data_IF_594616994112
#
_entry.id   IF_594616994112
#
_cell.length_a   1.000
_cell.length_b   1.000
_cell.length_c   1.000
_cell.angle_alpha   90.00
_cell.angle_beta   90.00
_cell.angle_gamma   90.00
#
_symmetry.space_group_name_H-M   'P 1'
#
loop_
_entity.id
_entity.type
_entity.pdbx_description
1 polymer ?
#
# COMPACT_ATOMS: atom_id res chain seq x y z
N UNK A 1 -9.66 17.74 -6.93
CA UNK A 1 -9.47 15.99 -6.61
C UNK A 1 -10.32 14.88 -6.31
N UNK A 2 -11.63 14.97 -5.66
CA UNK A 2 -12.66 14.67 -5.28
C UNK A 2 -12.76 13.93 -6.52
N UNK A 3 -13.28 14.23 -7.82
CA UNK A 3 -13.79 13.51 -9.11
C UNK A 3 -13.04 12.21 -9.29
N UNK A 4 -11.41 12.53 -9.20
CA UNK A 4 -10.41 11.81 -9.66
C UNK A 4 -10.23 10.77 -8.89
N UNK A 5 -10.33 11.05 -7.14
CA UNK A 5 -10.33 10.05 -6.20
C UNK A 5 -11.47 8.94 -6.10
N UNK A 6 -12.49 9.62 -6.64
CA UNK A 6 -13.80 8.77 -6.67
C UNK A 6 -13.09 7.55 -8.21
N UNK A 7 -12.70 8.35 -9.38
CA UNK A 7 -12.71 7.49 -10.65
C UNK A 7 -11.55 6.21 -10.21
N UNK A 8 -10.40 7.10 -9.40
CA UNK A 8 -9.40 5.73 -9.14
C UNK A 8 -10.18 4.55 -8.26
N UNK A 9 -11.19 5.12 -7.25
CA UNK A 9 -11.52 3.99 -6.28
C UNK A 9 -12.55 3.00 -6.91
N UNK A 10 -13.61 3.60 -8.41
CA UNK A 10 -13.88 2.49 -8.64
C UNK A 10 -13.51 1.86 -9.98
N UNK A 11 -11.44 2.27 -10.05
CA UNK A 11 -10.72 0.78 -10.89
C UNK A 11 -10.94 1.64 -12.16
N UNK A 12 -11.62 2.74 -12.41
CA UNK A 12 -11.42 3.11 -13.83
C UNK A 12 -10.16 3.62 -14.78
N UNK A 13 -9.23 3.48 -14.62
CA UNK A 13 -7.83 4.07 -14.52
C UNK A 13 -7.10 2.76 -15.03
N UNK A 14 -6.13 2.42 -15.79
CA UNK A 14 -4.93 1.05 -16.32
C UNK A 14 -4.14 1.70 -15.27
N UNK A 15 -3.31 0.65 -14.90
CA UNK A 15 -1.85 0.84 -14.41
C UNK A 15 -1.00 2.06 -14.97
N UNK A 16 -1.08 2.22 -16.39
CA UNK A 16 -0.56 3.22 -17.03
C UNK A 16 -0.60 4.40 -17.08
N UNK A 17 -2.36 4.34 -16.96
CA UNK A 17 -2.85 6.02 -16.94
C UNK A 17 -3.08 6.23 -15.26
N UNK A 18 -2.82 5.63 -14.18
CA UNK A 18 -2.48 5.66 -12.84
C UNK A 18 -1.04 6.46 -12.93
N UNK A 19 0.23 5.44 -13.27
CA UNK A 19 1.66 6.11 -13.50
C UNK A 19 1.48 7.39 -14.40
N UNK A 20 0.88 7.39 -15.22
CA UNK A 20 0.89 9.00 -15.82
C UNK A 20 0.10 10.05 -14.87
N UNK A 21 -0.98 9.75 -14.30
CA UNK A 21 -1.91 10.63 -13.39
C UNK A 21 -0.12 11.22 -12.36
N UNK A 22 0.13 9.79 -11.86
CA UNK A 22 1.14 10.12 -10.65
C UNK A 22 2.44 11.17 -11.26
N UNK A 23 2.77 11.20 -12.50
CA UNK A 23 3.95 12.05 -13.01
C UNK A 23 3.09 13.25 -13.28
N UNK A 24 1.73 13.44 -13.57
CA UNK A 24 1.02 14.83 -13.85
C UNK A 24 1.32 15.73 -12.44
N UNK A 25 0.76 14.78 -11.58
CA UNK A 25 0.44 15.37 -10.47
C UNK A 25 1.70 15.80 -9.75
N UNK A 26 3.03 15.08 -9.64
CA UNK A 26 4.50 15.65 -9.46
C UNK A 26 4.61 16.83 -10.09
N UNK A 27 4.60 16.84 -11.51
CA UNK A 27 4.69 18.13 -12.22
C UNK A 27 3.97 19.19 -11.91
N UNK A 28 2.88 18.93 -11.54
CA UNK A 28 1.72 20.24 -10.28
C UNK A 28 2.50 20.74 -9.73
N UNK A 29 3.43 19.94 -8.68
CA UNK A 29 3.59 20.08 -7.16
C UNK A 29 2.92 19.99 -5.74
N UNK A 30 1.50 19.31 -6.66
CA UNK A 30 0.44 18.97 -5.42
C UNK A 30 0.18 17.48 -5.27
N UNK A 31 1.22 16.61 -5.31
CA UNK A 31 1.60 15.08 -4.57
C UNK A 31 0.98 15.10 -2.83
N UNK A 32 1.21 16.08 -2.49
CA UNK A 32 0.41 15.94 -0.92
C UNK A 32 -0.68 16.01 -0.92
N UNK A 33 -1.16 16.87 -1.62
CA UNK A 33 -2.99 16.62 -2.29
C UNK A 33 -3.85 15.56 -2.19
N UNK A 34 -3.02 14.81 -3.33
CA UNK A 34 -2.94 13.62 -4.15
C UNK A 34 -3.21 12.97 -3.01
N UNK A 35 -1.94 12.36 -2.45
CA UNK A 35 -1.77 11.69 -1.30
C UNK A 35 -2.97 11.52 -0.19
N UNK A 36 -2.76 12.73 0.31
CA UNK A 36 -4.26 13.12 1.27
C UNK A 36 -5.27 12.46 0.74
N UNK A 37 -6.00 12.89 -0.56
CA UNK A 37 -7.24 12.33 -1.23
C UNK A 37 -7.19 11.21 -1.34
N UNK A 38 -6.16 10.24 -1.71
CA UNK A 38 -5.92 8.77 -1.41
C UNK A 38 -6.36 7.94 -0.58
N UNK A 39 -5.45 8.23 0.71
CA UNK A 39 -5.89 7.84 1.72
C UNK A 39 -7.15 7.80 2.66
N UNK A 40 -8.35 8.64 2.16
CA UNK A 40 -9.28 8.87 2.31
C UNK A 40 -10.23 7.85 1.39
N UNK A 41 -9.81 7.02 0.47
CA UNK A 41 -10.44 5.97 -0.26
C UNK A 41 -11.60 5.17 0.41
N UNK A 42 -12.19 4.48 -0.01
CA UNK A 42 -12.62 3.28 0.58
C UNK A 42 -11.96 2.37 -0.08
N UNK A 43 -10.73 1.82 0.60
CA UNK A 43 -9.93 0.48 0.20
C UNK A 43 -10.93 -0.86 -0.67
N UNK A 44 -11.74 -1.04 0.71
CA UNK A 44 -12.18 -2.54 0.63
C UNK A 44 -13.04 -2.27 -0.79
N UNK A 45 -13.36 -1.53 -1.47
CA UNK A 45 -14.28 -1.08 -2.47
C UNK A 45 -13.58 -1.63 -3.56
N UNK A 46 -12.03 -0.44 -3.48
CA UNK A 46 -10.83 -0.85 -4.58
C UNK A 46 -10.20 -2.16 -4.56
N UNK A 47 -10.33 -2.21 -3.33
CA UNK A 47 -9.13 -3.91 -2.97
C UNK A 47 -9.93 -4.94 -4.11
N UNK A 48 -11.82 -4.86 -3.84
CA UNK A 48 -12.35 -5.99 -4.85
C UNK A 48 -12.37 -5.88 -6.19
N UNK A 49 -12.16 -4.58 -6.22
CA UNK A 49 -12.72 -4.33 -8.10
C UNK A 49 -10.62 -4.36 -8.46
N UNK A 50 -10.13 -5.02 -7.88
CA UNK A 50 -8.76 -5.25 -8.17
C UNK A 50 -8.86 -6.77 -8.08
N UNK A 51 -9.40 -7.13 -7.08
CA UNK A 51 -8.35 -9.02 -7.01
C UNK A 51 -10.08 -9.45 -6.58
N UNK A 52 -10.93 -8.90 -6.80
CA UNK A 52 -12.20 -9.74 -6.31
C UNK A 52 -12.67 -9.71 -4.44
N UNK A 53 -13.62 -10.34 -4.36
CA UNK A 53 -13.81 -10.46 -2.81
C UNK A 53 -12.76 -11.37 -2.06
N UNK A 54 -12.94 -10.87 -0.69
CA UNK A 54 -12.12 -11.65 0.35
C UNK A 54 -12.28 -13.17 0.47
N UNK A 55 -11.25 -13.47 1.07
CA UNK A 55 -11.75 -15.03 1.21
C UNK A 55 -13.00 -15.55 2.16
N UNK A 56 -13.37 -16.35 2.11
CA UNK A 56 -15.14 -16.42 2.45
C UNK A 56 -15.00 -16.88 3.92
N UNK A 57 -13.25 -17.33 4.50
CA UNK A 57 -13.78 -17.92 6.12
C UNK A 57 -12.94 -16.81 6.91
N UNK A 58 -12.29 -15.75 5.61
CA UNK A 58 -11.58 -14.27 6.77
C UNK A 58 -12.46 -13.99 7.68
N UNK A 59 -11.91 -13.92 9.09
CA UNK A 59 -12.92 -13.35 9.83
C UNK A 59 -12.73 -11.23 9.98
N UNK A 60 -13.86 -10.80 9.33
CA UNK A 60 -13.70 -9.35 9.73
C UNK A 60 -12.60 -8.46 8.32
N UNK A 61 -13.05 -9.18 7.15
CA UNK A 61 -11.74 -8.76 6.31
C UNK A 61 -11.65 -7.48 6.02
N UNK A 62 -10.89 -7.03 5.87
CA UNK A 62 -10.44 -5.60 5.23
C UNK A 62 -9.11 -5.56 4.35
N UNK A 63 -9.13 -4.67 3.60
CA UNK A 63 -8.56 -4.23 2.89
C UNK A 63 -6.91 -3.64 3.93
N UNK A 64 -5.97 -4.18 3.55
CA UNK A 64 -4.40 -3.96 4.02
C UNK A 64 -3.55 -3.53 3.44
N UNK A 65 -2.50 -2.50 4.24
CA UNK A 65 -1.54 -1.90 3.63
C UNK A 65 -0.60 -2.88 3.93
N UNK A 66 0.12 -3.65 3.06
CA UNK A 66 1.28 -4.16 3.79
C UNK A 66 2.30 -3.46 4.40
N UNK A 67 2.74 -2.29 3.60
CA UNK A 67 3.63 -0.77 4.38
C UNK A 67 2.25 -0.05 4.61
N UNK A 68 2.01 0.55 5.28
CA UNK A 68 1.03 1.39 5.79
C UNK A 68 1.03 2.61 5.15
N UNK A 69 0.18 3.06 4.90
CA UNK A 69 -0.39 4.74 3.86
C UNK A 69 -0.19 5.94 4.75
N UNK A 70 -0.09 5.64 5.94
CA UNK A 70 0.22 6.57 6.76
C UNK A 70 0.72 7.06 8.44
N UNK A 71 0.57 5.52 8.80
CA UNK A 71 1.77 5.46 10.31
C UNK A 71 0.98 6.59 11.11
N UNK A 72 0.75 6.31 12.43
CA UNK A 72 0.30 7.05 13.46
C UNK A 72 1.28 7.60 14.60
N UNK A 73 1.40 9.34 14.61
CA UNK A 73 2.90 9.51 15.65
C UNK A 73 3.96 9.57 14.80
N UNK A 74 4.38 10.32 15.41
CA UNK A 74 5.75 11.00 14.39
C UNK A 74 7.08 9.62 14.16
N UNK A 75 7.11 8.64 14.92
CA UNK A 75 7.62 7.41 14.62
C UNK A 75 7.09 6.50 13.76
N UNK A 76 5.92 6.30 13.40
CA UNK A 76 5.11 5.76 12.51
C UNK A 76 5.35 6.17 11.17
N UNK A 77 5.10 7.22 11.26
CA UNK A 77 5.27 8.37 9.99
C UNK A 77 6.61 8.40 9.15
N UNK A 78 7.55 8.40 9.95
CA UNK A 78 8.89 8.38 9.51
C UNK A 78 9.36 6.82 8.50
N UNK A 79 8.86 6.19 9.54
CA UNK A 79 9.21 4.71 9.11
C UNK A 79 8.26 4.30 8.01
N UNK A 80 7.00 5.16 7.42
CA UNK A 80 6.31 4.56 6.29
C UNK A 80 6.95 5.42 5.01
N UNK A 81 7.41 7.09 5.96
CA UNK A 81 8.11 7.51 4.64
C UNK A 81 9.26 6.84 3.78
N UNK A 82 10.30 5.85 4.81
CA UNK A 82 11.47 5.28 4.39
C UNK A 82 10.52 4.34 3.56
N UNK A 83 9.92 3.62 3.51
CA UNK A 83 9.15 2.56 2.90
C UNK A 83 8.65 3.07 1.91
N UNK A 84 8.06 3.84 1.92
CA UNK A 84 7.27 4.35 0.91
C UNK A 84 8.29 5.04 -0.07
N UNK A 85 9.32 5.60 0.03
CA UNK A 85 10.74 5.80 -0.89
C UNK A 85 11.46 5.20 -1.51
N UNK A 86 11.31 3.36 -0.52
CA UNK A 86 11.36 2.28 -1.59
C UNK A 86 11.04 1.93 -2.70
N UNK A 87 9.58 1.83 -1.85
CA UNK A 87 8.71 1.47 -2.93
C UNK A 87 8.39 2.25 -4.27
N UNK A 88 8.52 3.51 -4.33
CA UNK A 88 8.78 4.55 -5.26
C UNK A 88 9.69 4.19 -6.20
N UNK A 89 10.67 3.89 -5.47
CA UNK A 89 12.25 3.67 -6.15
C UNK A 89 12.07 2.71 -7.03
N UNK A 90 10.75 1.62 -6.97
CA UNK A 90 10.93 0.11 -8.04
C UNK A 90 9.68 0.58 -8.77
N UNK A 91 8.65 2.17 -8.92
CA UNK A 91 7.69 1.73 -9.65
C UNK A 91 6.50 1.98 -9.03
N UNK A 92 6.60 1.24 -7.75
CA UNK A 92 5.07 0.56 -7.17
C UNK A 92 4.90 1.91 -6.08
N UNK A 93 3.35 2.06 -6.37
CA UNK A 93 2.74 3.26 -5.78
C UNK A 93 2.37 2.68 -4.25
N UNK A 94 2.89 3.53 -3.41
CA UNK A 94 2.55 2.70 -1.97
C UNK A 94 1.40 2.98 -1.32
N UNK A 95 0.35 3.70 -1.84
CA UNK A 95 -1.27 3.96 -1.42
C UNK A 95 -2.24 2.91 -2.58
N UNK A 96 -1.72 3.05 -3.41
CA UNK A 96 -2.79 2.26 -4.29
C UNK A 96 -2.53 1.29 -5.20
N UNK A 97 -0.75 1.20 -5.41
CA UNK A 97 -0.39 0.17 -6.06
C UNK A 97 -0.85 -1.37 -5.37
N UNK A 98 -1.23 -2.58 -6.50
CA UNK A 98 -1.86 -3.52 -6.04
C UNK A 98 -1.38 -4.58 -5.05
N UNK A 99 0.35 -4.39 -5.26
CA UNK A 99 1.27 -4.84 -4.79
C UNK A 99 1.61 -4.94 -3.80
N UNK A 100 1.20 -3.35 -2.90
CA UNK A 100 0.89 -3.24 -1.47
C UNK A 100 0.27 -3.18 -0.67
N UNK A 101 -1.12 -4.07 -1.30
CA UNK A 101 -2.79 -4.33 -1.13
C UNK A 101 -2.68 -6.03 -1.14
N UNK A 102 -3.54 -6.19 0.30
CA UNK A 102 -4.39 -7.87 0.48
C UNK A 102 -4.78 -7.58 1.01
N UNK A 103 -5.93 -8.78 0.82
CA UNK A 103 -7.59 -8.86 2.23
C UNK A 103 -6.50 -9.41 3.38
N UNK A 104 -6.77 -8.92 4.56
CA UNK A 104 -6.09 -9.51 5.66
C UNK A 104 -7.57 -9.66 6.98
N UNK A 105 -7.48 -10.24 7.78
CA UNK A 105 -8.62 -10.15 8.86
C UNK A 105 -8.05 -9.13 9.66
N UNK A 106 -9.18 -8.03 9.75
CA UNK A 106 -9.02 -7.11 11.22
C UNK A 106 -9.04 -7.28 12.26
N UNK A 107 -8.79 -5.98 13.17
CA UNK A 107 -8.94 -6.23 14.94
C UNK A 107 -7.84 -7.45 15.66
N UNK A 108 -6.96 -7.50 15.07
CA UNK A 108 -5.84 -8.70 15.39
C UNK A 108 -4.96 -7.69 15.38
N UNK A 109 -4.80 -8.22 17.00
CA UNK A 109 -3.87 -7.41 17.65
C UNK A 109 -2.03 -7.18 17.42
N UNK A 110 -1.35 -6.45 17.36
CA UNK A 110 0.10 -6.00 17.12
C UNK A 110 -0.01 -6.07 14.97
N UNK A 111 -1.27 -6.07 14.26
CA UNK A 111 -0.73 -6.40 13.06
C UNK A 111 -0.71 -4.70 11.99
N UNK A 112 -1.61 -3.72 13.21
CA UNK A 112 -0.98 -2.06 12.86
C UNK A 112 -0.14 -1.26 13.97
N UNK A 113 0.98 -2.12 14.70
CA UNK A 113 1.55 -1.66 15.81
C UNK A 113 3.15 -0.96 15.11
N UNK A 114 3.51 -0.34 15.68
CA UNK A 114 5.30 0.15 15.54
C UNK A 114 6.11 -1.23 15.01
N UNK A 115 5.85 -2.22 16.16
CA UNK A 115 6.94 -3.13 15.37
C UNK A 115 6.59 -4.01 14.19
N UNK A 116 5.38 -4.11 13.87
CA UNK A 116 4.89 -4.63 12.72
C UNK A 116 5.46 -3.83 11.35
N UNK A 117 5.22 -2.34 11.58
CA UNK A 117 5.83 -1.76 10.28
C UNK A 117 7.31 -1.69 10.33
N UNK A 118 8.05 -1.61 11.60
CA UNK A 118 9.66 -2.02 11.80
C UNK A 118 9.64 -3.51 10.87
N UNK A 119 9.23 -4.40 11.30
CA UNK A 119 9.36 -5.10 10.23
C UNK A 119 9.55 -5.14 8.76
N UNK A 120 8.39 -5.02 8.35
CA UNK A 120 8.18 -4.71 6.87
C UNK A 120 9.43 -3.71 6.34
N UNK A 121 9.89 -2.34 6.95
CA UNK A 121 10.83 -1.45 6.54
C UNK A 121 11.99 -2.30 6.66
N UNK A 122 11.84 -2.82 7.38
CA UNK A 122 13.54 -3.47 7.76
C UNK A 122 13.53 -4.64 6.61
N UNK A 123 13.02 -5.43 6.08
CA UNK A 123 13.12 -6.41 5.02
C UNK A 123 13.20 -5.40 4.01
N UNK A 124 11.88 -4.90 3.48
CA UNK A 124 12.15 -3.73 2.33
C UNK A 124 13.76 -3.62 2.24
N UNK A 125 14.02 -2.54 3.20
CA UNK A 125 15.40 -2.12 3.50
C UNK A 125 16.76 -3.23 2.92
N UNK A 126 16.69 -4.12 3.63
CA UNK A 126 17.42 -5.70 3.78
C UNK A 126 17.64 -5.80 2.19
N UNK A 127 16.54 -5.99 1.47
CA UNK A 127 16.01 -6.60 0.00
C UNK A 127 16.67 -5.28 -0.60
N UNK A 128 16.43 -4.68 -0.68
CA UNK A 128 17.08 -3.00 -2.05
C UNK A 128 18.42 -2.85 -1.21
N UNK A 129 19.21 -3.11 -0.39
CA UNK A 129 20.54 -3.18 0.12
C UNK A 129 21.18 -4.29 -0.66
N UNK A 130 21.15 -5.97 -0.83
CA UNK A 130 21.23 -6.42 -1.47
C UNK A 130 21.17 -6.25 -2.91
N UNK A 131 20.88 -5.23 -3.49
CA UNK A 131 20.99 -4.82 -5.16
C UNK A 131 19.54 -5.42 -5.69
N UNK A 132 18.30 -5.64 -5.04
CA UNK A 132 16.95 -6.26 -5.76
C UNK A 132 16.70 -5.45 -7.24
N UNK A 133 16.09 -6.26 -7.90
CA UNK A 133 14.83 -6.07 -8.48
C UNK A 133 13.68 -5.84 -8.69
N UNK A 134 12.35 -5.00 -9.01
CA UNK A 134 10.89 -4.68 -9.23
C UNK A 134 10.62 -5.99 -8.40
N UNK A 135 11.05 -7.26 -9.12
CA UNK A 135 10.31 -8.83 -9.18
C UNK A 135 10.54 -9.18 -7.29
N UNK A 136 12.06 -9.18 -7.02
CA UNK A 136 12.27 -9.21 -5.58
C UNK A 136 11.42 -8.17 -5.09
N UNK A 137 11.34 -7.03 -4.69
CA UNK A 137 10.39 -6.06 -4.10
C UNK A 137 9.01 -6.62 -4.11
N UNK A 138 8.26 -7.32 -5.12
CA UNK A 138 7.27 -7.52 -5.28
C UNK A 138 7.04 -8.72 -4.49
N UNK A 139 8.02 -9.99 -4.64
CA UNK A 139 8.34 -11.33 -3.73
C UNK A 139 8.13 -10.99 -2.38
N UNK A 140 9.27 -10.04 -1.69
CA UNK A 140 8.76 -9.56 -0.39
C UNK A 140 7.41 -8.81 0.21
N UNK A 141 7.12 -8.06 -0.54
CA UNK A 141 5.50 -7.70 -0.35
C UNK A 141 4.13 -8.91 -0.61
N UNK A 142 4.69 -9.74 -1.55
CA UNK A 142 3.68 -10.94 -1.29
C UNK A 142 4.04 -11.92 -0.21
N UNK A 143 5.24 -12.08 0.27
CA UNK A 143 5.26 -13.12 1.65
C UNK A 143 4.57 -12.71 2.97
N UNK A 144 5.33 -10.78 3.18
CA UNK A 144 4.41 -10.10 3.95
C UNK A 144 3.26 -10.12 4.03
N UNK A 145 2.55 -9.94 2.71
CA UNK A 145 0.69 -9.60 2.94
C UNK A 145 0.48 -11.53 3.24
N UNK A 146 0.83 -12.39 2.74
CA UNK A 146 0.67 -13.42 3.00
C UNK A 146 0.24 -13.73 4.67
N UNK A 147 1.78 -13.45 5.83
CA UNK A 147 1.96 -13.30 6.62
C UNK A 147 0.70 -12.68 7.20
N UNK A 148 0.58 -11.26 6.89
CA UNK A 148 -0.63 -10.18 7.35
C UNK A 148 -2.25 -10.95 7.40
N UNK A 149 -2.30 -11.54 5.69
CA UNK A 149 -3.44 -12.33 5.82
C UNK A 149 -3.67 -14.20 6.37
N UNK A 150 -2.44 -14.48 6.71
CA UNK A 150 -2.90 -15.84 7.85
C UNK A 150 -3.12 -15.48 8.89
N UNK A 151 -3.43 -14.25 9.75
CA UNK A 151 -3.14 -14.18 11.11
C UNK A 151 -4.09 -14.69 11.91
N UNK A 152 -4.80 -14.46 13.41
CA UNK A 152 -5.62 -15.34 14.27
C UNK A 152 -5.78 -14.65 15.00
#
# INVERSE_FOLDING_TARGET
MKKLKNAIQNNTFSIDELSEIRKMVSDLGITKEYDEALIKMDFGKYLRGLIGEPPADMVVPHAHHILFKKGLGEAQQKLVQEGQEILRKYGIEPIIGKENLVWAPNRIAGQHNLSALENVVNQLKAVDAAGADLDDIIEILEDLGKRAASRR
#
